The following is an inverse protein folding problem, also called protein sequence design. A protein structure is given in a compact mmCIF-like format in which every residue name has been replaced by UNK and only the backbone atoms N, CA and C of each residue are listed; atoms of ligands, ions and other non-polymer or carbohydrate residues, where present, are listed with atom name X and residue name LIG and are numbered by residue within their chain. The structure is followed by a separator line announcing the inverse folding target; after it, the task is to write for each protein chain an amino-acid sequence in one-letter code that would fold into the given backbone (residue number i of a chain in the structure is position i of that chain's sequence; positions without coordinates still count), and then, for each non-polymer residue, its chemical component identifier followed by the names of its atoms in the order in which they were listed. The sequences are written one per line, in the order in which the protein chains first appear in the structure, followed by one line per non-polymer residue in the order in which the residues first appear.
data_IF_024623881338
#
_entry.id   IF_024623881338
#
_cell.length_a   1.000
_cell.length_b   1.000
_cell.length_c   1.000
_cell.angle_alpha   90.00
_cell.angle_beta   90.00
_cell.angle_gamma   90.00
#
_symmetry.space_group_name_H-M   'P 1'
#
loop_
_entity.id
_entity.type
_entity.pdbx_description
1 polymer ?
#
# COMPACT_ATOMS: atom_id res chain seq x y z
N UNK A 1 9.50 16.23 9.32
CA UNK A 1 10.08 14.99 9.85
C UNK A 1 8.78 14.58 11.55
N UNK A 2 8.20 13.29 10.84
CA UNK A 2 7.14 13.02 11.76
C UNK A 2 8.08 12.58 13.40
N UNK A 3 7.36 13.39 14.41
CA UNK A 3 7.69 13.14 15.59
C UNK A 3 7.96 11.69 16.39
N UNK A 4 8.72 11.49 17.24
CA UNK A 4 9.02 10.35 17.68
C UNK A 4 7.47 9.89 18.47
N UNK A 5 6.76 10.64 19.31
CA UNK A 5 5.29 9.90 19.36
C UNK A 5 4.77 9.77 17.98
N UNK A 6 4.32 10.10 17.25
CA UNK A 6 4.07 9.31 15.96
C UNK A 6 4.76 8.12 15.47
N UNK A 7 5.99 8.12 15.28
CA UNK A 7 6.27 6.71 14.96
C UNK A 7 6.27 6.20 15.96
N UNK A 8 6.30 6.30 17.32
CA UNK A 8 6.10 5.05 18.10
C UNK A 8 4.24 4.50 18.43
N UNK A 9 3.63 5.60 17.79
CA UNK A 9 1.80 5.10 17.95
C UNK A 9 1.77 4.41 16.13
N UNK A 10 2.48 4.80 15.55
CA UNK A 10 2.41 4.35 14.20
C UNK A 10 3.07 2.50 14.18
N UNK A 11 3.93 2.87 14.98
CA UNK A 11 4.41 1.27 15.50
C UNK A 11 3.75 0.23 16.29
N UNK A 12 2.93 0.72 17.24
CA UNK A 12 1.93 -0.03 17.89
C UNK A 12 0.93 -0.46 17.41
N UNK A 13 0.14 0.53 16.34
CA UNK A 13 -0.87 0.34 15.59
C UNK A 13 -1.17 -0.39 14.35
N UNK A 14 0.69 -1.21 13.92
CA UNK A 14 1.10 -1.90 12.98
C UNK A 14 1.06 -3.17 13.76
N UNK A 15 2.00 -3.19 14.95
CA UNK A 15 1.97 -4.80 15.35
C UNK A 15 0.71 -5.26 16.06
N UNK A 16 -0.13 -4.41 16.26
CA UNK A 16 -1.61 -4.79 17.10
C UNK A 16 -2.48 -5.23 16.03
N UNK A 17 -2.01 -4.20 14.73
CA UNK A 17 -3.09 -4.36 13.34
C UNK A 17 -2.86 -5.58 12.42
N UNK A 18 -1.51 -5.67 12.34
CA UNK A 18 -0.99 -6.53 11.25
C UNK A 18 0.18 -7.46 11.66
N UNK A 19 0.94 -6.55 12.49
CA UNK A 19 2.48 -7.58 12.41
C UNK A 19 2.45 -8.66 13.76
N UNK A 20 1.40 -8.71 14.51
CA UNK A 20 1.21 -9.88 15.30
C UNK A 20 0.02 -11.08 14.61
N UNK A 21 -0.73 -10.87 13.42
CA UNK A 21 -1.63 -11.58 13.03
C UNK A 21 -0.78 -12.72 12.18
N UNK A 22 -1.56 -13.93 11.89
CA UNK A 22 -1.21 -15.18 10.96
C UNK A 22 -0.83 -14.68 9.61
N UNK A 23 -0.03 -14.86 8.98
CA UNK A 23 0.24 -15.19 7.54
C UNK A 23 -1.15 -15.37 7.12
N UNK A 24 -2.25 -16.30 7.70
CA UNK A 24 -3.73 -16.33 6.53
C UNK A 24 -4.19 -15.04 6.93
N UNK A 25 -4.69 -14.47 7.92
CA UNK A 25 -5.09 -13.56 8.29
C UNK A 25 -4.36 -12.15 7.25
N UNK A 26 -3.24 -12.21 7.42
CA UNK A 26 -2.78 -10.59 6.68
C UNK A 26 -3.46 -10.86 5.14
N UNK A 27 -3.14 -12.60 4.84
CA UNK A 27 -3.58 -12.97 3.29
C UNK A 27 -5.23 -12.54 2.67
N UNK A 28 -5.98 -12.95 3.85
CA UNK A 28 -7.32 -12.61 3.90
C UNK A 28 -7.42 -10.93 4.14
N UNK A 29 -6.41 -10.33 5.05
CA UNK A 29 -6.85 -8.77 4.42
C UNK A 29 -6.42 -8.42 3.27
N UNK A 30 -5.70 -8.81 2.80
CA UNK A 30 -4.81 -8.13 1.33
C UNK A 30 -6.02 -8.40 0.72
N UNK A 31 -6.49 -9.33 0.03
CA UNK A 31 -7.79 -10.18 -1.15
C UNK A 31 -8.78 -8.91 -0.30
N UNK A 32 -8.93 -9.03 0.38
CA UNK A 32 -10.04 -8.38 1.02
C UNK A 32 -10.19 -6.49 0.48
N UNK A 33 -9.13 -6.17 0.99
CA UNK A 33 -8.07 -4.65 -0.40
C UNK A 33 -8.10 -4.72 -1.51
N UNK A 34 -7.87 -5.69 -2.07
CA UNK A 34 -7.92 -6.31 -3.58
C UNK A 34 -9.54 -6.16 -3.96
N UNK A 35 -10.46 -6.32 -3.13
CA UNK A 35 -12.09 -6.19 -3.79
C UNK A 35 -12.56 -5.14 -3.41
N UNK A 36 -12.49 -4.40 -2.31
CA UNK A 36 -12.70 -3.16 -1.97
C UNK A 36 -12.01 -2.23 -3.57
N UNK A 37 -11.10 -2.48 -3.59
CA UNK A 37 -10.61 -1.25 -5.15
C UNK A 37 -11.20 -1.90 -6.07
N UNK A 38 -11.48 -2.79 -6.44
CA UNK A 38 -12.47 -3.41 -7.32
C UNK A 38 -13.97 -2.98 -7.72
N UNK A 39 -14.29 -2.95 -5.39
CA UNK A 39 -15.74 -2.67 -6.04
C UNK A 39 -15.88 -1.00 -5.90
N UNK A 40 -14.55 -0.29 -5.83
CA UNK A 40 -14.62 1.27 -5.55
C UNK A 40 -13.92 1.87 -7.33
N UNK A 41 -14.06 0.69 -8.03
CA UNK A 41 -13.62 1.38 -9.31
C UNK A 41 -14.79 1.03 -10.47
N UNK A 42 -15.54 0.04 -10.37
CA UNK A 42 -16.74 -0.71 -10.91
C UNK A 42 -17.18 0.37 -11.93
N UNK A 43 -17.86 1.35 -11.62
CA UNK A 43 -18.79 2.29 -12.14
C UNK A 43 -18.21 3.62 -12.35
N UNK A 44 -17.11 3.54 -12.34
CA UNK A 44 -15.96 5.07 -12.29
C UNK A 44 -15.48 5.11 -13.55
N UNK A 45 -15.83 6.34 -14.51
CA UNK A 45 -15.66 6.97 -15.57
C UNK A 45 -13.87 6.89 -15.56
N UNK A 46 -13.05 6.51 -16.23
CA UNK A 46 -11.55 6.79 -16.67
C UNK A 46 -11.07 8.78 -15.83
N UNK A 47 -12.23 9.44 -16.70
CA UNK A 47 -11.77 10.50 -16.60
C UNK A 47 -11.60 10.94 -15.33
N UNK A 48 -12.66 10.53 -14.02
CA UNK A 48 -12.71 10.65 -12.99
C UNK A 48 -11.13 10.08 -12.09
N UNK A 49 -11.05 8.82 -12.93
CA UNK A 49 -9.80 7.88 -12.02
C UNK A 49 -8.74 8.68 -12.46
N UNK A 50 -8.33 9.50 -13.41
CA UNK A 50 -7.04 9.98 -14.09
C UNK A 50 -6.91 11.74 -13.28
N UNK A 51 -8.09 12.28 -13.42
CA UNK A 51 -8.20 13.41 -12.31
C UNK A 51 -8.03 13.38 -10.89
N UNK A 52 -6.74 14.08 -10.81
CA UNK A 52 -6.43 14.59 -9.34
C UNK A 52 -7.64 15.15 -8.57
N UNK A 53 -7.67 14.74 -7.11
CA UNK A 53 -8.46 15.10 -5.91
C UNK A 53 -7.71 15.43 -4.80
N UNK A 54 -8.13 16.77 -4.59
CA UNK A 54 -7.19 16.96 -3.17
C UNK A 54 -8.11 16.69 -1.91
N UNK A 55 -7.55 16.03 -0.95
CA UNK A 55 -8.10 14.83 0.15
C UNK A 55 -8.02 16.04 1.17
N UNK A 56 -8.23 16.03 2.21
CA UNK A 56 -7.72 16.01 3.95
C UNK A 56 -6.60 15.17 4.14
N UNK A 57 -6.26 15.58 5.22
CA UNK A 57 -4.91 14.88 5.44
C UNK A 57 -5.08 13.70 6.22
N UNK A 58 -4.41 12.60 6.02
CA UNK A 58 -4.99 11.12 6.58
C UNK A 58 -3.54 10.52 7.24
N UNK A 59 -3.72 9.36 8.48
CA UNK A 59 -2.57 8.73 8.79
C UNK A 59 -1.72 8.20 7.98
N UNK A 60 -0.80 8.16 7.71
CA UNK A 60 0.35 7.77 6.85
C UNK A 60 0.44 8.86 5.18
N UNK A 61 0.04 9.28 4.91
CA UNK A 61 -0.11 9.97 3.81
C UNK A 61 1.04 11.15 3.69
N UNK A 62 1.82 11.09 2.98
CA UNK A 62 2.96 12.72 2.49
C UNK A 62 1.73 13.90 1.94
N UNK A 63 2.14 14.75 2.35
CA UNK A 63 1.52 16.32 1.93
C UNK A 63 1.24 16.07 0.41
N UNK A 64 2.65 15.34 -0.35
CA UNK A 64 2.69 15.15 -1.93
C UNK A 64 1.09 14.54 -2.61
N UNK A 65 0.89 13.11 -1.39
CA UNK A 65 -0.21 11.94 -2.11
C UNK A 65 -1.55 12.48 -1.64
N UNK A 66 -1.84 13.95 -0.66
CA UNK A 66 -3.14 14.42 -0.90
C UNK A 66 -3.47 14.90 -2.24
N UNK A 67 -3.16 15.15 -3.07
CA UNK A 67 -3.24 15.63 -4.66
C UNK A 67 -3.03 14.43 -5.74
N UNK A 68 -3.24 13.39 -5.02
CA UNK A 68 -3.12 11.86 -6.31
C UNK A 68 -4.71 11.58 -6.87
N UNK A 69 -4.11 11.46 -8.00
CA UNK A 69 -5.61 10.62 -8.25
C UNK A 69 -5.35 9.23 -8.31
N UNK A 70 -6.48 8.57 -8.34
CA UNK A 70 -6.85 7.14 -8.21
C UNK A 70 -5.69 6.25 -9.03
N UNK A 71 -5.36 6.62 -10.30
CA UNK A 71 -4.11 5.79 -11.05
C UNK A 71 -3.20 6.35 -10.26
N UNK A 72 -2.77 7.51 -10.01
CA UNK A 72 -1.73 7.62 -9.26
C UNK A 72 -0.98 6.78 -8.18
N UNK A 73 -2.22 6.96 -7.27
CA UNK A 73 -2.71 6.11 -5.94
C UNK A 73 -2.09 4.58 -6.39
N UNK A 74 -2.71 3.85 -7.15
CA UNK A 74 -2.52 2.46 -7.76
C UNK A 74 -1.22 2.47 -8.14
N UNK A 75 -0.38 3.02 -8.56
CA UNK A 75 0.63 2.97 -9.32
C UNK A 75 1.71 3.12 -8.46
N UNK A 76 1.66 4.27 -7.14
CA UNK A 76 2.34 4.00 -5.86
C UNK A 76 2.33 2.68 -5.33
N UNK A 77 1.13 2.41 -4.89
CA UNK A 77 0.93 0.92 -4.47
C UNK A 77 1.27 0.04 -5.00
N UNK A 78 1.47 -0.14 -6.19
CA UNK A 78 2.41 -1.37 -7.19
C UNK A 78 3.65 -1.17 -7.32
N UNK A 79 4.52 -0.11 -7.18
CA UNK A 79 5.78 0.00 -6.86
C UNK A 79 6.09 -0.69 -5.39
N UNK A 80 5.11 -0.11 -4.16
CA UNK A 80 5.64 -0.37 -3.04
C UNK A 80 5.50 -1.51 -2.93
N UNK A 81 4.58 -2.23 -3.46
CA UNK A 81 4.27 -3.53 -3.08
C UNK A 81 5.33 -4.78 -3.84
N UNK A 82 6.05 -4.35 -4.79
CA UNK A 82 6.84 -5.03 -5.98
C UNK A 82 8.23 -4.76 -5.32
N UNK A 83 8.28 -3.86 -4.43
CA UNK A 83 9.95 -3.50 -3.81
C UNK A 83 9.87 -4.75 -2.40
N UNK A 84 8.17 -4.38 -1.72
CA UNK A 84 8.54 -5.54 -0.29
C UNK A 84 8.52 -6.88 -1.01
N UNK A 85 7.89 -7.37 -2.05
CA UNK A 85 7.64 -8.69 -2.39
C UNK A 85 9.64 -8.93 -2.69
N UNK A 86 10.04 -8.22 -3.71
CA UNK A 86 11.55 -8.39 -3.59
C UNK A 86 12.50 -8.34 -2.43
N UNK A 87 12.08 -8.22 -1.31
CA UNK A 87 12.84 -7.86 -0.19
C UNK A 87 12.30 -8.78 0.17
N UNK A 88 11.16 -9.37 0.62
CA UNK A 88 10.59 -11.16 1.08
C UNK A 88 11.69 -11.88 0.31
N UNK A 89 11.60 -11.81 -1.05
CA UNK A 89 12.72 -12.78 -1.66
C UNK A 89 13.92 -12.88 -1.37
N UNK A 90 14.73 -11.57 -1.19
CA UNK A 90 16.19 -11.92 -0.58
C UNK A 90 15.96 -11.98 0.53
N UNK A 91 15.36 -11.88 1.67
CA UNK A 91 15.24 -12.46 3.30
C UNK A 91 15.13 -14.08 3.20
N UNK A 92 14.10 -14.52 2.66
CA UNK A 92 14.21 -15.89 2.55
C UNK A 92 15.29 -16.59 1.62
N UNK A 93 16.20 -15.83 0.81
CA UNK A 93 17.29 -16.71 0.42
C UNK A 93 18.43 -16.68 0.98
N UNK A 94 18.12 -16.03 2.61
CA UNK A 94 19.36 -15.88 3.34
C UNK A 94 20.05 -14.12 3.29
N UNK A 95 19.46 -13.18 2.31
CA UNK A 95 20.23 -12.49 2.16
C UNK A 95 19.96 -11.45 3.36
N UNK A 96 20.69 -9.98 3.25
CA UNK A 96 20.71 -9.05 4.13
C UNK A 96 20.13 -7.24 3.55
N UNK A 97 19.33 -7.15 2.43
CA UNK A 97 18.97 -6.30 2.03
C UNK A 97 19.09 -5.07 2.99
N UNK A 98 19.15 -4.38 2.43
CA UNK A 98 19.04 -3.21 2.86
C UNK A 98 17.64 -2.00 1.85
N UNK A 99 16.63 -1.35 3.16
CA UNK A 99 15.70 -1.02 2.53
C UNK A 99 16.03 0.16 1.33
N UNK A 100 17.34 0.79 1.74
CA UNK A 100 17.19 1.92 0.89
C UNK A 100 16.60 2.91 1.29
N UNK A 101 16.20 4.28 0.26
CA UNK A 101 15.30 5.27 0.50
C UNK A 101 14.32 5.08 -0.01
N UNK A 102 13.30 4.94 0.51
CA UNK A 102 11.62 4.56 0.38
C UNK A 102 10.89 5.90 -0.02
N UNK A 103 11.35 6.84 0.18
CA UNK A 103 11.08 8.43 -0.37
C UNK A 103 10.87 8.44 -1.85
N UNK A 104 11.47 7.40 -2.65
CA UNK A 104 11.52 7.26 -4.27
C UNK A 104 10.06 7.42 -4.65
N UNK A 105 9.65 6.73 -3.48
CA UNK A 105 8.34 6.02 -4.34
C UNK A 105 6.90 7.46 -3.59
N UNK A 106 7.00 8.30 -3.15
CA UNK A 106 6.97 9.37 -2.63
C UNK A 106 6.29 10.97 -4.04
N UNK A 107 7.21 10.23 -5.04
CA UNK A 107 6.83 11.11 -6.15
C UNK A 107 6.08 10.20 -7.53
N UNK A 108 4.72 9.58 -8.23
CA UNK A 108 4.54 9.51 -9.11
C UNK A 108 3.99 10.53 -10.17
N UNK A 109 4.68 10.04 -11.11
CA UNK A 109 3.84 10.85 -12.41
C UNK A 109 1.94 10.88 -12.55
N UNK A 110 2.08 11.24 -13.69
CA UNK A 110 0.63 11.16 -14.20
C UNK A 110 0.39 9.99 -14.79
N UNK A 111 -0.52 9.12 -13.90
CA UNK A 111 -0.41 7.93 -14.55
C UNK A 111 -2.20 7.20 -14.99
N UNK A 112 -1.89 6.56 -15.97
CA UNK A 112 -3.68 6.38 -17.05
C UNK A 112 -3.75 4.72 -16.47
N UNK A 113 -4.91 4.35 -17.05
CA UNK A 113 -5.27 2.97 -17.06
C UNK A 113 -4.73 1.79 -17.01
N UNK A 114 -3.64 1.58 -17.90
CA UNK A 114 -2.38 0.77 -17.87
C UNK A 114 -2.08 0.34 -16.51
N UNK A 115 -1.48 0.92 -15.56
CA UNK A 115 -1.39 0.45 -14.38
C UNK A 115 -2.03 -0.36 -13.71
N UNK A 116 -3.60 -0.47 -13.50
CA UNK A 116 -4.39 -1.59 -13.23
C UNK A 116 -3.74 -2.93 -13.71
N UNK A 117 -3.39 -3.37 -15.04
CA UNK A 117 -2.97 -4.87 -15.50
C UNK A 117 -1.88 -5.47 -14.10
N UNK A 118 -0.93 -4.04 -14.46
CA UNK A 118 0.16 -4.67 -13.66
C UNK A 118 0.10 -4.80 -12.07
N UNK A 119 -0.53 -4.17 -11.68
CA UNK A 119 -1.28 -3.67 -10.13
C UNK A 119 -1.79 -5.19 -9.85
N UNK A 120 -2.72 -5.85 -10.47
CA UNK A 120 -3.22 -7.05 -10.43
C UNK A 120 -2.84 -8.17 -10.56
N UNK A 121 -1.37 -8.13 -11.53
CA UNK A 121 -0.70 -9.53 -11.90
C UNK A 121 0.03 -9.11 -10.36
N UNK A 122 0.93 -8.81 -10.00
CA UNK A 122 1.43 -8.35 -8.50
C UNK A 122 0.85 -8.49 -7.45
N UNK A 123 -0.40 -7.95 -7.62
CA UNK A 123 -1.69 -8.43 -6.49
C UNK A 123 -1.57 -9.66 -6.20
N UNK A 124 -1.68 -10.39 -7.44
CA UNK A 124 -2.08 -12.00 -7.78
C UNK A 124 -0.98 -13.06 -7.18
N UNK A 125 0.56 -12.40 -7.15
CA UNK A 125 1.80 -12.82 -6.97
C UNK A 125 1.69 -12.98 -5.38
N UNK A 126 1.19 -11.63 -4.85
CA UNK A 126 1.19 -11.67 -3.26
C UNK A 126 0.27 -12.16 -2.64
N UNK A 127 -0.44 -12.75 -3.41
CA UNK A 127 -1.69 -13.34 -2.24
C UNK A 127 -1.05 -14.95 -2.65
N UNK A 128 -0.85 -15.09 -3.72
CA UNK A 128 0.03 -16.51 -3.35
C UNK A 128 1.44 -16.69 -3.38
N UNK A 129 1.87 -15.64 -2.45
CA UNK A 129 3.64 -15.90 -2.15
C UNK A 129 2.89 -16.97 -1.26
N UNK A 130 2.50 -16.88 0.59
CA UNK A 130 2.31 -17.80 1.23
C UNK A 130 2.74 -18.99 0.88
N UNK A 131 2.39 -19.90 -0.37
CA UNK A 131 2.43 -21.24 -1.48
C UNK A 131 3.09 -20.94 -1.49
N UNK A 132 4.25 -20.45 -2.43
CA UNK A 132 5.40 -20.52 -2.76
C UNK A 132 6.84 -20.52 -2.01
N UNK A 133 6.39 -19.60 -1.05
CA UNK A 133 7.92 -19.43 0.44
C UNK A 133 6.86 -19.47 1.70
N UNK A 134 8.01 -19.71 2.31
CA UNK A 134 7.69 -20.04 3.66
C UNK A 134 7.52 -18.92 4.85
N UNK A 135 7.92 -17.84 4.49
CA UNK A 135 7.99 -16.94 5.19
C UNK A 135 8.53 -17.14 7.11
N UNK A 136 9.79 -17.54 7.04
CA UNK A 136 10.32 -18.26 8.05
C UNK A 136 11.65 -17.67 8.18
N UNK A 137 12.09 -16.65 7.18
CA UNK A 137 13.71 -15.95 7.12
C UNK A 137 13.50 -15.34 9.03
N UNK A 138 14.70 -15.64 9.42
CA UNK A 138 15.36 -14.85 10.72
C UNK A 138 16.12 -13.46 10.36
N UNK A 139 16.62 -13.09 8.76
CA UNK A 139 16.92 -12.02 8.37
C UNK A 139 16.06 -11.26 8.47
N UNK A 140 16.23 -10.07 8.79
CA UNK A 140 15.10 -8.61 8.60
C UNK A 140 16.00 -7.32 8.20
N UNK A 141 14.89 -6.73 7.78
CA UNK A 141 15.19 -5.25 7.28
C UNK A 141 14.72 -4.45 8.03
N UNK A 142 15.68 -2.91 8.64
CA UNK A 142 15.22 -1.97 9.42
C UNK A 142 14.21 -0.99 8.58
N UNK A 143 13.19 -1.08 9.14
CA UNK A 143 11.87 0.12 8.36
C UNK A 143 12.02 1.17 9.22
N UNK A 144 11.92 2.75 9.04
CA UNK A 144 11.95 3.86 9.76
C UNK A 144 10.52 3.93 10.65
N UNK A 145 9.88 3.21 10.37
CA UNK A 145 8.55 3.42 11.00
C UNK A 145 8.42 2.42 12.07
N UNK A 146 8.17 1.08 11.07
CA UNK A 146 7.55 0.11 11.51
C UNK A 146 8.84 -0.91 12.54
N UNK A 147 10.13 -0.29 12.52
CA UNK A 147 11.61 -1.21 12.99
C UNK A 147 11.78 -1.94 12.39
N UNK A 148 12.34 -3.03 12.71
CA UNK A 148 13.18 -4.51 12.10
C UNK A 148 12.19 -5.75 11.94
N UNK A 149 11.91 -5.85 10.51
CA UNK A 149 11.01 -6.54 9.85
C UNK A 149 11.71 -7.76 9.40
N UNK A 150 11.47 -8.94 9.70
CA UNK A 150 11.46 -10.15 8.54
C UNK A 150 10.48 -10.44 7.53
N UNK A 151 10.53 -11.55 6.78
CA UNK A 151 9.76 -11.79 5.69
C UNK A 151 7.94 -11.12 6.02
N UNK A 152 7.78 -12.41 7.34
CA UNK A 152 6.45 -12.33 7.56
C UNK A 152 6.05 -10.72 8.25
N UNK A 153 6.69 -10.19 8.82
CA UNK A 153 6.70 -8.70 9.19
C UNK A 153 6.45 -8.09 7.76
N UNK A 154 7.24 -8.40 6.76
CA UNK A 154 6.85 -7.44 4.97
C UNK A 154 5.74 -7.95 4.69
N UNK A 155 5.29 -8.89 4.72
CA UNK A 155 4.21 -9.36 4.21
C UNK A 155 2.69 -9.08 4.93
N UNK A 156 2.80 -8.51 6.04
CA UNK A 156 1.97 -8.16 6.75
C UNK A 156 2.15 -6.27 6.60
N UNK A 157 3.10 -5.88 6.29
CA UNK A 157 3.21 -4.39 5.72
C UNK A 157 2.52 -4.29 4.29
N UNK A 158 2.43 -5.04 3.29
CA UNK A 158 1.77 -5.36 2.57
C UNK A 158 0.32 -4.88 2.49
N UNK A 159 -0.26 -5.90 3.34
CA UNK A 159 -1.95 -5.80 4.00
C UNK A 159 -2.19 -4.36 4.59
N UNK A 160 -1.37 -4.18 5.46
CA UNK A 160 -1.51 -2.96 5.70
C UNK A 160 -1.27 -1.69 4.73
N UNK A 161 -0.40 -1.42 3.98
CA UNK A 161 -0.49 -0.66 2.95
C UNK A 161 -1.53 -0.45 2.09
N UNK A 162 -1.91 -1.40 1.92
CA UNK A 162 -2.88 -1.78 0.63
C UNK A 162 -4.02 -0.88 1.12
N UNK A 163 -4.59 -1.18 2.39
CA UNK A 163 -5.72 -0.81 3.42
C UNK A 163 -5.36 0.94 3.34
N UNK A 164 -4.20 1.79 3.60
CA UNK A 164 -3.84 3.24 3.66
C UNK A 164 -4.51 3.51 2.65
N UNK A 165 -4.49 2.77 1.47
CA UNK A 165 -4.64 3.76 0.12
C UNK A 165 -5.71 2.76 -0.72
N UNK A 166 -6.50 2.16 0.01
CA UNK A 166 -7.94 1.46 0.06
C UNK A 166 -8.73 3.00 0.09
N UNK A 167 -8.77 3.61 1.69
CA UNK A 167 -8.99 4.54 1.88
C UNK A 167 -8.39 6.17 1.39
N UNK A 168 -7.58 5.93 0.79
CA UNK A 168 -7.25 7.23 0.28
C UNK A 168 -7.73 7.29 -1.28
N UNK A 169 -8.20 6.12 -1.86
CA UNK A 169 -8.62 6.12 -3.28
C UNK A 169 -10.41 6.22 -2.83
N UNK A 170 -10.91 5.97 -1.70
CA UNK A 170 -12.46 6.34 -1.55
C UNK A 170 -12.47 7.64 -1.17
N UNK A 171 -11.47 8.37 -0.51
CA UNK A 171 -11.14 9.95 -0.43
C UNK A 171 -12.01 10.94 -1.42
N UNK A 172 -10.97 9.95 -2.88
CA UNK A 172 -10.38 10.51 -3.59
C UNK A 172 -12.05 10.91 -4.77
N UNK A 173 -12.47 9.74 -4.62
CA UNK A 173 -13.86 9.43 -5.24
C UNK A 173 -14.75 10.63 -4.23
N UNK A 174 -15.06 10.43 -3.15
CA UNK A 174 -16.01 10.65 -2.37
C UNK A 174 -16.07 12.60 -2.90
N UNK A 175 -14.54 13.12 -2.66
CA UNK A 175 -14.58 14.66 -3.16
C UNK A 175 -14.72 14.77 -4.63
N UNK A 176 -14.82 14.05 -5.58
CA UNK A 176 -15.54 14.07 -6.87
C UNK A 176 -16.43 13.93 -6.82
N UNK A 177 -17.63 12.95 -6.18
CA UNK A 177 -18.87 12.84 -5.93
C UNK A 177 -19.24 14.48 -5.52
N UNK A 178 -19.10 14.91 -4.69
CA UNK A 178 -19.26 15.71 -3.53
C UNK A 178 -19.01 16.90 -5.14
N UNK A 179 -18.26 17.23 -5.35
CA UNK A 179 -17.79 18.64 -6.64
C UNK A 179 -19.06 18.68 -7.75
N UNK A 180 -19.45 17.24 -8.27
CA UNK A 180 -20.43 17.00 -9.14
C UNK A 180 -21.68 17.53 -8.67
N UNK A 181 -22.00 17.36 -7.34
CA UNK A 181 -23.16 17.23 -6.85
C UNK A 181 -23.73 18.60 -6.32
N UNK A 182 -22.72 19.59 -6.55
CA UNK A 182 -22.50 21.27 -6.35
C UNK A 182 -22.35 21.97 -7.80
N UNK A 183 -22.29 21.51 -8.58
CA UNK A 183 -22.67 21.71 -10.12
C UNK A 183 -23.75 21.81 -10.50
N UNK A 184 -24.51 21.04 -9.97
CA UNK A 184 -25.96 20.71 -10.84
C UNK A 184 -26.83 21.33 -9.78
#
# INVERSE_FOLDING_TARGET
MKSIIEILIARIAFWLGYGCRSITTNRNQFSRGIQKINMLLAEVSHDILETPGSIKPQPGLTPTMLNWSVYMTIEHTDQVHVEILHLIELLERGERPNLGDISRFDTVGPAGPDVLKDFYKHARQIETLPDRISLTSRNRVHHRIFGSLNSRGLYAALAMHLWLHVSQIKAILEKHAQKYSREQ
#
